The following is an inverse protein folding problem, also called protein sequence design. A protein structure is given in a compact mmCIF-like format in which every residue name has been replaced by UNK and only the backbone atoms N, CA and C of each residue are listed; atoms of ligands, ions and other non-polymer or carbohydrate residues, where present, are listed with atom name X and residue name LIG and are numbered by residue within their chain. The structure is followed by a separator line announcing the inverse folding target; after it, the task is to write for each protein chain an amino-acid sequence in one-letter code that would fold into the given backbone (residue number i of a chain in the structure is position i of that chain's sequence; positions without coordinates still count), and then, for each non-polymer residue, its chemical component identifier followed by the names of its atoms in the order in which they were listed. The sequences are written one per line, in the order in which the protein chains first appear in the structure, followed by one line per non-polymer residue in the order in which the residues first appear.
data_IF_690776964010
#
_entry.id   IF_690776964010
#
_cell.length_a   1.000
_cell.length_b   1.000
_cell.length_c   1.000
_cell.angle_alpha   90.00
_cell.angle_beta   90.00
_cell.angle_gamma   90.00
#
_symmetry.space_group_name_H-M   'P 1'
#
loop_
_entity.id
_entity.type
_entity.pdbx_description
1 polymer ?
#
# COMPACT_ATOMS: atom_id res chain seq x y z
N UNK A 1 -11.84 -12.71 0.81
CA UNK A 1 -13.21 -12.47 0.46
C UNK A 1 -12.83 -12.81 -1.10
N UNK A 2 -11.61 -11.85 -1.59
CA UNK A 2 -11.79 -12.01 -3.22
C UNK A 2 -11.03 -13.42 -3.35
N UNK A 3 -10.46 -14.07 -2.72
CA UNK A 3 -10.05 -15.59 -3.19
C UNK A 3 -10.73 -16.47 -3.34
N UNK A 4 -11.81 -16.42 -2.06
CA UNK A 4 -13.23 -17.10 -2.44
C UNK A 4 -14.11 -16.89 -3.34
N UNK A 5 -14.51 -16.04 -3.51
CA UNK A 5 -15.49 -15.35 -4.39
C UNK A 5 -14.80 -15.50 -5.97
N UNK A 6 -13.38 -15.30 -6.26
CA UNK A 6 -13.10 -15.91 -7.63
C UNK A 6 -12.74 -17.26 -7.50
N UNK A 7 -12.42 -17.98 -6.57
CA UNK A 7 -11.69 -19.13 -6.72
C UNK A 7 -10.38 -19.46 -7.05
N UNK A 8 -9.61 -18.32 -6.73
CA UNK A 8 -8.20 -17.94 -7.35
C UNK A 8 -7.49 -19.20 -6.46
N UNK A 9 -7.34 -19.98 -5.54
CA UNK A 9 -6.43 -20.81 -5.35
C UNK A 9 -5.48 -20.71 -4.83
N UNK A 10 -5.46 -19.35 -3.68
CA UNK A 10 -4.56 -18.74 -3.43
C UNK A 10 -4.44 -19.44 -1.72
N UNK A 11 -3.40 -19.65 -1.55
CA UNK A 11 -3.47 -20.00 0.15
C UNK A 11 -3.15 -18.34 0.98
N UNK A 12 -4.86 -18.92 2.09
CA UNK A 12 -4.98 -18.03 2.79
C UNK A 12 -4.29 -17.53 3.99
N UNK A 13 -3.01 -18.35 4.40
CA UNK A 13 -2.89 -18.29 5.38
C UNK A 13 -1.51 -16.99 5.33
N UNK A 14 -0.76 -17.32 4.00
CA UNK A 14 0.13 -16.61 2.89
C UNK A 14 -0.05 -15.32 2.78
N UNK A 15 -1.30 -15.15 2.44
CA UNK A 15 -2.26 -14.23 1.79
C UNK A 15 -2.38 -12.91 2.58
N UNK A 16 -3.33 -13.88 4.24
CA UNK A 16 -3.46 -12.68 4.83
C UNK A 16 -1.86 -12.21 5.74
N UNK A 17 -1.00 -13.13 5.69
CA UNK A 17 0.18 -12.76 6.25
C UNK A 17 0.90 -11.49 5.52
N UNK A 18 1.25 -11.48 3.97
CA UNK A 18 1.19 -10.88 3.37
C UNK A 18 0.54 -9.25 3.04
N UNK A 19 -0.72 -9.71 3.28
CA UNK A 19 -1.70 -8.35 3.35
C UNK A 19 -1.62 -7.86 4.70
N UNK A 20 -1.27 -8.26 5.79
CA UNK A 20 -1.53 -7.82 7.46
C UNK A 20 0.07 -6.81 7.06
N UNK A 21 1.39 -7.68 7.02
CA UNK A 21 2.61 -6.82 6.64
C UNK A 21 3.07 -6.27 5.77
N UNK A 22 2.06 -6.59 4.86
CA UNK A 22 2.94 -5.28 3.39
C UNK A 22 3.41 -4.08 3.64
N UNK A 23 2.71 -3.32 4.60
CA UNK A 23 3.01 -1.64 5.07
C UNK A 23 3.77 -2.08 6.48
N UNK A 24 4.21 -3.17 7.22
CA UNK A 24 5.02 -3.54 8.13
C UNK A 24 6.26 -2.27 8.21
N UNK A 25 5.80 -1.44 7.99
CA UNK A 25 6.88 -0.20 7.93
C UNK A 25 7.12 0.56 9.56
N UNK A 26 8.07 0.32 10.29
CA UNK A 26 8.43 1.11 11.68
C UNK A 26 9.05 2.29 11.12
N UNK A 27 7.85 3.51 11.25
CA UNK A 27 8.01 4.73 10.68
C UNK A 27 8.91 5.68 11.88
N UNK A 28 9.86 6.00 11.46
CA UNK A 28 10.64 6.77 12.09
C UNK A 28 10.22 8.16 12.00
N UNK A 29 9.56 8.62 12.89
CA UNK A 29 8.93 10.02 12.66
C UNK A 29 10.04 11.19 12.81
N UNK A 30 11.44 10.62 13.06
CA UNK A 30 12.43 11.99 13.14
C UNK A 30 12.95 12.38 11.99
N UNK A 31 12.62 11.78 10.25
CA UNK A 31 13.34 12.08 9.32
C UNK A 31 12.36 12.98 8.47
N UNK A 32 12.23 14.23 9.21
CA UNK A 32 11.54 15.00 8.09
C UNK A 32 12.34 15.59 7.08
N UNK A 33 11.80 14.72 5.83
CA UNK A 33 12.45 15.29 4.41
C UNK A 33 12.01 16.37 3.80
N UNK A 34 13.00 17.28 3.32
CA UNK A 34 12.32 18.49 3.00
C UNK A 34 12.07 18.77 1.48
N UNK A 35 11.35 17.58 1.02
CA UNK A 35 11.38 17.90 -0.59
C UNK A 35 9.77 17.64 -0.43
N UNK A 36 8.80 18.74 -1.07
CA UNK A 36 7.77 19.28 -1.99
C UNK A 36 7.28 18.50 -3.57
N UNK A 37 6.04 18.06 -3.25
CA UNK A 37 5.52 17.54 -4.62
C UNK A 37 5.52 16.18 -4.95
N UNK A 38 4.96 15.29 -6.30
CA UNK A 38 5.17 14.32 -6.53
C UNK A 38 6.62 13.35 -6.44
N UNK A 39 7.51 14.63 -6.42
CA UNK A 39 8.77 13.40 -6.23
C UNK A 39 9.16 13.61 -4.81
N UNK A 40 8.62 13.64 -3.76
CA UNK A 40 8.32 12.88 -2.37
C UNK A 40 7.83 11.58 -2.59
N UNK A 41 6.83 11.72 -3.29
CA UNK A 41 5.93 10.61 -3.42
C UNK A 41 6.93 9.20 -4.13
N UNK A 42 7.60 9.58 -5.24
CA UNK A 42 8.77 8.82 -5.75
C UNK A 42 10.24 8.55 -4.73
N UNK A 43 10.13 9.21 -4.30
CA UNK A 43 11.89 9.15 -3.25
C UNK A 43 11.67 8.68 -2.19
N UNK A 44 10.04 9.09 -1.12
CA UNK A 44 10.53 8.76 0.03
C UNK A 44 9.42 7.05 0.19
N UNK A 45 8.66 6.70 -0.64
CA UNK A 45 7.46 5.59 -0.83
C UNK A 45 8.13 4.40 -1.86
N UNK A 46 8.62 4.43 -2.89
CA UNK A 46 8.23 3.91 -4.22
C UNK A 46 9.98 2.70 -3.68
N UNK A 47 10.94 3.13 -3.69
CA UNK A 47 11.62 2.46 -3.27
C UNK A 47 12.38 1.66 -2.58
N UNK A 48 12.52 2.37 -1.24
CA UNK A 48 12.55 1.37 -0.08
C UNK A 48 11.35 0.75 1.12
N UNK A 49 10.48 1.56 0.47
CA UNK A 49 9.61 0.96 1.47
C UNK A 49 9.19 -0.28 1.60
N UNK A 50 9.01 -0.89 0.01
CA UNK A 50 8.70 -2.58 0.34
C UNK A 50 10.24 -3.59 1.30
N UNK A 51 11.21 -2.71 0.75
CA UNK A 51 12.47 -3.68 1.32
C UNK A 51 12.69 -3.39 2.82
N UNK A 52 12.19 -1.91 3.22
CA UNK A 52 12.05 -2.19 4.87
C UNK A 52 10.79 -3.07 5.41
N UNK A 53 9.74 -3.02 5.31
CA UNK A 53 8.63 -3.44 5.40
C UNK A 53 8.76 -4.99 5.85
N UNK A 54 10.01 -5.97 4.67
CA UNK A 54 10.24 -7.33 4.37
C UNK A 54 10.95 -7.68 5.53
N UNK A 55 11.96 -6.54 5.95
CA UNK A 55 13.40 -6.55 6.36
C UNK A 55 12.63 -7.05 7.92
N UNK A 56 11.54 -6.06 8.26
CA UNK A 56 11.35 -5.73 9.49
C UNK A 56 10.46 -6.83 9.80
N UNK A 57 9.57 -7.58 9.06
CA UNK A 57 8.67 -8.40 9.02
C UNK A 57 9.16 -9.92 9.29
N UNK A 58 10.56 -10.36 8.63
CA UNK A 58 11.25 -11.11 8.72
C UNK A 58 11.90 -11.05 10.30
N UNK A 59 12.36 -10.30 10.69
CA UNK A 59 13.24 -9.91 11.88
C UNK A 59 11.79 -10.11 13.53
N UNK A 60 10.80 -9.94 12.99
CA UNK A 60 9.17 -10.24 13.91
C UNK A 60 8.89 -11.24 13.83
N UNK A 61 8.78 -11.72 12.76
CA UNK A 61 7.48 -12.94 12.24
C UNK A 61 8.18 -13.94 11.27
N UNK A 62 9.35 -14.23 11.82
CA UNK A 62 9.73 -15.37 10.58
C UNK A 62 9.28 -15.51 9.29
N UNK A 63 9.21 -14.92 8.69
CA UNK A 63 8.29 -14.93 7.50
C UNK A 63 8.44 -15.51 6.18
N UNK A 64 7.80 -16.54 5.74
CA UNK A 64 8.35 -17.44 4.60
C UNK A 64 8.70 -16.63 3.52
N UNK A 65 9.55 -17.48 2.41
CA UNK A 65 10.15 -16.86 0.90
C UNK A 65 8.97 -15.82 0.03
N UNK A 66 7.75 -16.58 -0.02
CA UNK A 66 6.41 -16.67 -0.26
C UNK A 66 6.13 -15.47 0.57
N UNK A 67 5.60 -15.31 1.36
CA UNK A 67 5.52 -13.90 2.35
C UNK A 67 6.27 -12.61 2.00
N UNK A 68 7.86 -12.89 1.86
CA UNK A 68 8.53 -12.16 1.61
C UNK A 68 8.48 -11.29 -0.17
N UNK A 69 8.21 -12.17 -0.82
CA UNK A 69 7.88 -12.09 -2.62
C UNK A 69 6.74 -11.39 -2.17
N UNK A 70 5.51 -11.71 -1.66
CA UNK A 70 4.16 -10.66 -1.34
C UNK A 70 4.84 -9.20 -0.77
N UNK A 71 4.80 -8.88 -0.08
CA UNK A 71 5.69 -8.08 0.84
C UNK A 71 6.46 -7.16 -0.02
N UNK A 72 7.40 -7.70 -1.10
CA UNK A 72 8.68 -6.91 -1.81
C UNK A 72 7.57 -6.16 -2.77
N UNK A 73 6.41 -7.53 -3.42
CA UNK A 73 6.28 -6.76 -5.05
C UNK A 73 4.87 -5.92 -4.71
N UNK A 74 4.35 -5.34 -3.92
CA UNK A 74 2.81 -4.76 -3.78
C UNK A 74 3.00 -3.63 -4.07
N UNK A 75 4.01 -3.46 -4.43
CA UNK A 75 4.09 -1.83 -4.65
C UNK A 75 4.15 -2.09 -6.04
N UNK A 76 4.32 -3.28 -6.69
CA UNK A 76 4.45 -3.30 -8.52
C UNK A 76 3.12 -2.46 -8.92
N UNK A 77 3.24 -1.40 -10.14
CA UNK A 77 4.92 -1.70 -11.02
C UNK A 77 5.35 -0.26 -10.85
N UNK A 78 5.48 0.52 -9.76
CA UNK A 78 6.26 1.69 -9.47
C UNK A 78 7.21 1.07 -8.96
N UNK A 79 7.57 -0.17 -8.40
CA UNK A 79 8.83 -1.05 -8.25
C UNK A 79 9.16 -1.63 -9.43
N UNK A 80 9.27 -1.89 -10.48
CA UNK A 80 9.43 -2.17 -11.76
C UNK A 80 10.83 -3.75 -11.23
N UNK A 81 11.59 -3.58 -10.00
CA UNK A 81 12.27 -4.77 -9.82
C UNK A 81 11.31 -5.91 -9.19
N UNK A 82 10.95 -5.86 -8.61
CA UNK A 82 9.79 -6.83 -7.69
C UNK A 82 8.58 -7.11 -8.14
N UNK A 83 8.22 -8.02 -9.46
CA UNK A 83 7.27 -8.35 -9.90
C UNK A 83 7.03 -9.63 -9.56
N UNK A 84 5.29 -9.21 -9.21
CA UNK A 84 4.47 -10.43 -8.55
C UNK A 84 4.77 -11.42 -8.98
N UNK A 85 5.52 -12.68 -8.44
CA UNK A 85 5.66 -13.81 -8.49
C UNK A 85 4.64 -15.46 -8.29
N UNK A 86 3.78 -14.46 -7.45
CA UNK A 86 2.73 -15.55 -7.23
C UNK A 86 1.24 -15.09 -6.92
N UNK A 87 0.59 -16.36 -6.97
CA UNK A 87 -0.75 -15.41 -6.90
C UNK A 87 -1.65 -14.63 -5.94
N UNK A 88 -0.94 -15.23 -4.72
CA UNK A 88 -1.16 -14.35 -3.29
C UNK A 88 -0.60 -12.76 -3.89
N UNK A 89 1.02 -12.52 -4.05
CA UNK A 89 1.46 -11.52 -4.45
C UNK A 89 0.35 -10.03 -5.32
N UNK A 90 0.08 -11.24 -5.93
CA UNK A 90 -0.74 -10.39 -7.20
C UNK A 90 -2.19 -9.68 -6.83
N UNK A 91 -2.56 -10.62 -5.69
CA UNK A 91 -3.79 -10.67 -5.30
C UNK A 91 -3.55 -9.41 -4.26
N UNK A 92 -2.68 -9.31 -3.34
CA UNK A 92 -2.07 -8.34 -2.44
C UNK A 92 -1.77 -6.88 -3.28
N UNK A 93 -1.40 -6.95 -4.06
CA UNK A 93 -0.63 -5.92 -4.77
C UNK A 93 -2.20 -5.22 -5.68
N UNK A 94 -3.31 -5.75 -6.43
CA UNK A 94 -4.24 -5.39 -6.86
C UNK A 94 -5.18 -5.17 -5.56
N UNK A 95 -5.61 -5.40 -4.19
CA UNK A 95 -5.91 -5.04 -3.63
C UNK A 95 -5.64 -3.64 -2.80
N UNK A 96 -4.22 -3.72 -3.05
CA UNK A 96 -3.99 -2.43 -2.47
C UNK A 96 -4.07 -1.34 -3.06
N UNK A 97 -3.92 -1.56 -4.28
CA UNK A 97 -4.33 -0.37 -5.24
C UNK A 97 -5.54 -0.03 -5.46
N UNK A 98 -6.47 -1.27 -5.02
CA UNK A 98 -8.01 -0.82 -5.39
C UNK A 98 -8.16 0.10 -4.18
N UNK A 99 -8.16 -0.15 -2.81
CA UNK A 99 -8.09 0.28 -1.67
C UNK A 99 -7.69 1.96 -1.98
N UNK A 100 -6.61 2.60 -2.37
CA UNK A 100 -5.98 3.71 -2.96
C UNK A 100 -6.63 4.58 -3.80
N UNK A 101 -7.14 4.00 -4.51
CA UNK A 101 -8.13 4.65 -5.16
C UNK A 101 -9.20 4.82 -4.67
N UNK A 102 -9.76 3.96 -4.09
CA UNK A 102 -10.96 4.35 -3.45
C UNK A 102 -10.88 5.06 -2.21
N UNK A 103 -9.68 5.26 -1.68
CA UNK A 103 -9.41 6.37 -0.22
C UNK A 103 -9.58 7.30 -1.47
N UNK A 104 -8.89 7.80 -1.97
CA UNK A 104 -8.16 8.64 -3.13
C UNK A 104 -9.94 9.57 -3.60
N UNK A 105 -10.63 8.79 -4.21
CA UNK A 105 -12.18 9.36 -4.18
C UNK A 105 -12.97 10.00 -3.01
N UNK A 106 -12.80 8.69 -2.17
CA UNK A 106 -13.78 9.38 -1.00
C UNK A 106 -13.07 10.66 -0.44
N UNK A 107 -11.89 10.75 -0.29
CA UNK A 107 -10.70 12.12 0.18
C UNK A 107 -11.21 13.32 -0.48
N UNK A 108 -11.00 13.12 -1.83
CA UNK A 108 -11.60 14.29 -2.97
C UNK A 108 -13.12 14.65 -2.64
N UNK A 109 -13.83 14.13 -2.48
CA UNK A 109 -15.87 13.73 -2.34
C UNK A 109 -15.71 14.62 -0.82
N UNK A 110 -14.95 14.47 0.03
CA UNK A 110 -15.07 15.26 1.70
C UNK A 110 -14.67 16.39 1.12
N UNK A 111 -13.67 16.77 0.28
CA UNK A 111 -13.01 17.85 0.09
C UNK A 111 -13.51 18.86 -0.32
N UNK A 112 -13.91 18.51 -1.75
CA UNK A 112 -15.25 19.01 -2.75
C UNK A 112 -16.54 19.56 -1.87
N UNK A 113 -17.12 18.42 -0.91
CA UNK A 113 -18.16 18.54 -0.19
C UNK A 113 -17.77 20.08 0.59
N UNK A 114 -16.65 19.92 1.43
CA UNK A 114 -15.90 20.75 2.53
C UNK A 114 -15.99 22.08 1.66
N UNK A 115 -15.53 22.63 0.77
CA UNK A 115 -15.07 23.68 -0.17
C UNK A 115 -16.85 24.11 -0.16
N UNK A 116 -17.80 23.52 -0.83
CA UNK A 116 -18.82 23.73 -1.02
C UNK A 116 -19.84 24.41 0.41
N UNK A 117 -19.84 23.57 0.94
CA UNK A 117 -20.07 24.23 2.56
C UNK A 117 -19.49 25.71 3.01
N UNK A 118 -18.21 25.86 2.64
CA UNK A 118 -17.96 26.88 3.11
C UNK A 118 -17.86 28.38 2.40
N UNK A 119 -17.71 27.60 0.79
CA UNK A 119 -18.36 28.89 -0.20
C UNK A 119 -20.14 29.47 -0.46
N UNK A 120 -21.01 29.27 1.22
CA UNK A 120 -22.10 29.60 1.23
C UNK A 120 -22.40 30.95 2.00
N UNK A 121 -21.11 31.31 2.85
CA UNK A 121 -20.65 32.38 3.80
C UNK A 121 -20.45 33.62 3.29
N UNK A 122 -19.84 33.79 1.84
CA UNK A 122 -19.04 34.95 1.40
C UNK A 122 -20.31 36.00 0.48
N UNK A 123 -21.80 36.19 0.27
CA UNK A 123 -22.04 36.48 -0.01
C UNK A 123 -23.66 37.29 1.11
N UNK A 124 -23.23 37.94 1.60
CA UNK A 124 -23.60 38.84 2.50
C UNK A 124 -22.94 40.52 2.78
#
# INVERSE_FOLDING_TARGET
WLNHRLHLGADETSLAVGAFLHDFYLYDWHKKGTFHGIRRLFEMHGFSHPGCACVNAEKVFHITKKEQSIISSHMWPLTFRHVPSCREAIIVCLADKYCAVVESMFKHSRVAAAKNANGEYDEW
#
